data_IF_325822359115
#
_entry.id   IF_325822359115
#
_cell.length_a   1.000
_cell.length_b   1.000
_cell.length_c   1.000
_cell.angle_alpha   90.00
_cell.angle_beta   90.00
_cell.angle_gamma   90.00
#
_symmetry.space_group_name_H-M   'P 1'
#
loop_
_entity.id
_entity.type
_entity.pdbx_description
1 polymer ?
#
# COMPACT_ATOMS: atom_id res chain seq x y z
N UNK A 1 -2.97 -18.97 1.03
CA UNK A 1 -3.90 -17.98 0.15
C UNK A 1 -3.04 -16.99 -0.50
N UNK A 2 -3.20 -16.74 -1.68
CA UNK A 2 -2.49 -15.33 -2.09
C UNK A 2 -2.94 -14.19 -2.40
N UNK A 3 -2.16 -13.56 -1.56
CA UNK A 3 -2.85 -12.19 -0.90
C UNK A 3 -2.98 -11.35 -2.59
N UNK A 4 -3.88 -10.64 -2.69
CA UNK A 4 -3.70 -9.86 -3.82
C UNK A 4 -3.93 -8.93 -4.01
N UNK A 5 -3.60 -7.73 -5.24
CA UNK A 5 -4.12 -6.31 -5.22
C UNK A 5 -5.26 -6.12 -4.61
N UNK A 6 -5.96 -6.58 -4.82
CA UNK A 6 -7.66 -5.97 -4.18
C UNK A 6 -7.62 -6.55 -2.90
N UNK A 7 -7.06 -7.15 -2.47
CA UNK A 7 -7.00 -7.61 -0.97
C UNK A 7 -6.30 -5.89 -0.49
N UNK A 8 -4.97 -5.95 -0.79
CA UNK A 8 -3.94 -4.95 0.01
C UNK A 8 -4.91 -3.12 -0.55
N UNK A 9 -5.65 -3.10 -1.70
CA UNK A 9 -5.90 -2.34 -2.11
C UNK A 9 -7.30 -1.83 -1.00
N UNK A 10 -7.89 -2.67 -0.51
CA UNK A 10 -9.22 -2.91 -0.04
C UNK A 10 -8.73 -2.17 1.85
N UNK A 11 -7.38 -2.90 2.28
CA UNK A 11 -6.70 -2.62 3.37
C UNK A 11 -5.96 -1.11 3.58
N UNK A 12 -5.45 -0.83 1.89
CA UNK A 12 -4.89 0.73 1.82
C UNK A 12 -6.47 1.47 2.31
N UNK A 13 -7.25 1.93 1.22
CA UNK A 13 -8.45 2.47 1.57
C UNK A 13 -8.60 2.62 3.15
N UNK A 14 -8.93 1.37 3.81
CA UNK A 14 -9.13 1.48 5.44
C UNK A 14 -8.55 1.97 6.22
N UNK A 15 -6.98 1.79 6.13
CA UNK A 15 -5.69 2.70 6.12
C UNK A 15 -5.90 4.14 6.16
N UNK A 16 -6.24 4.82 5.18
CA UNK A 16 -6.72 6.12 4.93
C UNK A 16 -7.34 6.99 5.53
N UNK A 17 -8.59 5.87 5.42
CA UNK A 17 -9.78 6.44 6.46
C UNK A 17 -9.81 6.21 7.90
N UNK A 18 -8.58 6.12 8.14
CA UNK A 18 -7.55 6.49 9.90
C UNK A 18 -7.14 7.93 10.18
N UNK A 19 -7.01 8.54 8.96
CA UNK A 19 -6.58 9.94 8.40
C UNK A 19 -5.04 9.73 8.02
N UNK A 20 -4.83 10.99 6.72
CA UNK A 20 -3.55 10.79 6.22
C UNK A 20 -2.23 11.19 7.09
N UNK A 21 -1.42 10.02 7.08
CA UNK A 21 0.39 10.00 8.26
C UNK A 21 0.85 8.98 7.53
N UNK A 22 1.94 9.76 6.12
CA UNK A 22 2.57 9.30 5.84
C UNK A 22 3.65 8.38 6.38
N UNK A 23 4.54 8.53 7.48
CA UNK A 23 5.30 7.57 8.62
C UNK A 23 4.08 6.16 8.64
N UNK A 24 3.35 7.15 8.93
CA UNK A 24 2.05 5.83 9.58
C UNK A 24 1.84 4.84 8.54
N UNK A 25 1.25 4.92 7.50
CA UNK A 25 0.96 4.10 5.96
C UNK A 25 2.29 3.81 5.78
N UNK A 26 3.24 4.10 5.25
CA UNK A 26 4.40 3.38 5.05
C UNK A 26 4.69 2.32 6.21
N UNK A 27 4.80 2.19 7.27
CA UNK A 27 4.88 1.50 8.45
C UNK A 27 4.06 0.45 8.43
N UNK A 28 2.70 0.97 8.05
CA UNK A 28 1.53 -0.32 8.23
C UNK A 28 2.10 -1.00 6.77
N UNK A 29 1.95 -0.66 5.80
CA UNK A 29 2.17 -1.31 4.21
C UNK A 29 3.28 -2.10 4.66
N UNK A 30 4.62 -1.65 5.63
CA UNK A 30 5.70 -2.53 5.20
C UNK A 30 5.27 -4.05 5.90
N UNK A 31 4.50 -3.70 7.47
CA UNK A 31 3.76 -4.35 7.90
C UNK A 31 2.80 -5.74 7.36
N UNK A 32 2.11 -4.90 6.36
CA UNK A 32 1.43 -5.82 5.26
C UNK A 32 2.39 -6.46 4.59
N UNK A 33 3.21 -6.09 4.18
CA UNK A 33 4.16 -6.96 3.18
C UNK A 33 5.03 -7.70 4.07
N UNK A 34 5.32 -8.17 5.26
CA UNK A 34 5.93 -9.08 6.04
C UNK A 34 5.18 -10.42 6.18
N UNK A 35 3.83 -9.83 6.46
CA UNK A 35 2.80 -10.66 6.79
C UNK A 35 2.37 -11.76 5.84
N UNK A 36 2.21 -11.52 3.96
CA UNK A 36 1.99 -11.48 2.99
C UNK A 36 3.20 -11.48 2.01
N UNK A 37 4.60 -11.60 2.03
CA UNK A 37 5.65 -11.75 0.94
C UNK A 37 5.69 -13.14 0.73
N UNK A 38 5.32 -14.09 1.69
CA UNK A 38 5.50 -15.66 1.16
C UNK A 38 4.16 -15.87 -0.16
N UNK A 39 3.87 -15.58 0.16
CA UNK A 39 2.24 -15.48 -1.30
C UNK A 39 1.69 -14.06 -1.85
N UNK A 40 2.90 -13.26 -2.03
CA UNK A 40 2.04 -12.04 -3.11
C UNK A 40 1.39 -12.56 -4.58
N UNK A 41 0.42 -11.66 -5.47
CA UNK A 41 0.35 -11.83 -6.44
C UNK A 41 1.19 -11.11 -7.19
N UNK A 42 1.33 -11.49 -8.23
CA UNK A 42 2.38 -10.95 -9.33
C UNK A 42 1.83 -9.84 -9.57
N UNK A 43 3.66 -9.00 -9.09
CA UNK A 43 3.05 -7.32 -9.08
C UNK A 43 2.54 -6.70 -8.50
N UNK A 44 2.34 -7.61 -7.37
CA UNK A 44 1.71 -6.92 -6.07
C UNK A 44 3.26 -6.44 -4.98
N UNK A 45 4.20 -6.86 -4.71
CA UNK A 45 5.36 -6.39 -4.46
C UNK A 45 6.12 -5.06 -4.72
N UNK A 46 5.84 -4.75 -6.15
CA UNK A 46 6.56 -3.68 -6.56
C UNK A 46 5.36 -2.16 -5.75
N UNK A 47 4.17 -2.79 -5.77
CA UNK A 47 3.02 -1.58 -5.39
C UNK A 47 3.13 -1.46 -3.98
N UNK A 48 3.03 -2.55 -3.20
CA UNK A 48 3.41 -2.34 -1.51
C UNK A 48 4.85 -1.78 -1.36
N UNK A 49 6.33 -2.17 -1.98
CA UNK A 49 7.41 -1.22 -2.22
C UNK A 49 6.85 0.50 -2.58
N UNK A 50 6.42 0.80 -3.69
CA UNK A 50 6.00 1.79 -2.95
C UNK A 50 5.16 2.71 -2.29
N UNK A 51 4.11 2.26 -1.61
CA UNK A 51 4.00 2.35 -0.59
C UNK A 51 4.97 2.51 0.48
N UNK A 52 5.79 1.66 0.47
CA UNK A 52 6.69 1.63 2.00
C UNK A 52 7.84 2.42 1.72
N UNK A 53 7.97 3.06 0.37
CA UNK A 53 9.01 3.87 -0.25
C UNK A 53 9.20 5.44 0.77
N UNK A 54 7.68 5.45 0.51
CA UNK A 54 7.17 6.68 1.06
C UNK A 54 7.41 7.39 2.52
N UNK A 55 8.11 5.84 3.55
CA UNK A 55 8.48 6.50 4.85
C UNK A 55 10.04 7.40 4.92
N UNK A 56 10.66 6.74 3.22
CA UNK A 56 12.01 7.07 3.35
C UNK A 56 12.53 8.21 2.96
N UNK A 57 11.85 9.19 2.52
CA UNK A 57 11.94 10.65 2.25
C UNK A 57 10.62 11.06 1.54
N UNK A 58 10.74 12.65 1.12
CA UNK A 58 10.10 13.54 0.46
C UNK A 58 9.44 13.43 -0.69
N UNK A 59 10.79 12.79 -1.59
CA UNK A 59 10.91 12.46 -2.67
C UNK A 59 9.96 11.31 -3.35
N UNK A 60 9.83 10.41 -2.31
CA UNK A 60 8.53 9.25 -2.60
C UNK A 60 7.66 9.71 -2.02
N UNK A 61 7.14 10.50 -1.86
CA UNK A 61 5.60 10.94 -1.18
C UNK A 61 4.41 11.67 -1.75
N UNK A 62 3.75 10.10 -1.47
CA UNK A 62 2.68 10.45 -2.73
C UNK A 62 1.89 11.11 -1.85
N UNK A 63 1.27 11.78 -2.53
CA UNK A 63 -0.19 12.62 -1.71
C UNK A 63 -1.36 11.67 -1.51
N UNK A 64 -2.61 12.08 -0.69
CA UNK A 64 -3.72 11.32 -0.65
C UNK A 64 -4.38 10.70 -1.39
N UNK A 65 -4.56 11.67 -2.53
CA UNK A 65 -5.16 11.54 -3.48
C UNK A 65 -4.83 10.61 -4.40
N UNK A 66 -3.12 10.19 -4.94
CA UNK A 66 -2.28 9.01 -5.53
C UNK A 66 -2.87 8.22 -4.78
N UNK A 67 -2.29 8.02 -3.12
CA UNK A 67 -2.72 6.75 -2.46
C UNK A 67 -4.27 6.42 -2.78
N UNK A 68 -5.18 7.31 -2.75
CA UNK A 68 -6.75 7.00 -3.07
C UNK A 68 -7.07 6.62 -4.27
N UNK A 69 -6.10 7.07 -5.64
CA UNK A 69 -6.17 6.50 -6.97
C UNK A 69 -5.19 5.01 -7.04
N UNK A 70 -4.19 5.02 -6.16
CA UNK A 70 -3.18 3.71 -6.22
C UNK A 70 -4.05 2.60 -5.69
N UNK A 71 -4.98 2.79 -4.83
CA UNK A 71 -6.00 1.88 -3.95
C UNK A 71 -7.21 1.48 -4.92
N UNK A 72 -7.65 2.39 -5.71
CA UNK A 72 -8.76 2.16 -6.72
C UNK A 72 -8.25 1.39 -7.63
N UNK A 73 -7.31 0.96 -8.16
CA UNK A 73 -6.17 1.25 -9.32
C UNK A 73 -6.27 -0.47 -8.69
N UNK A 74 -5.68 -1.08 -7.46
CA UNK A 74 -5.60 -2.19 -6.92
C UNK A 74 -6.86 -2.91 -7.08
N UNK A 75 -7.70 -2.04 -6.66
CA UNK A 75 -9.32 -2.89 -6.27
C UNK A 75 -9.97 -3.52 -7.91
N UNK A 76 -9.51 -2.43 -8.83
CA UNK A 76 -9.55 -3.00 -10.10
C UNK A 76 -8.97 -4.12 -11.11
N UNK A 77 -8.12 -4.24 -10.44
CA UNK A 77 -6.68 -5.00 -11.11
C UNK A 77 -7.30 -6.65 -11.03
#
# INVERSE_FOLDING_TARGET
>A
MIYRKSDFGKALLKELGKGYAVARIAHWAFVEHLDHIKELEDGLDSEMMTVIAMGEGAQFHLSEDELRQLAARLLGS
#
